data_IF_683955941883
#
_entry.id   IF_683955941883
#
_cell.length_a   1.000
_cell.length_b   1.000
_cell.length_c   1.000
_cell.angle_alpha   90.00
_cell.angle_beta   90.00
_cell.angle_gamma   90.00
#
_symmetry.space_group_name_H-M   'P 1'
#
loop_
_entity.id
_entity.type
_entity.pdbx_description
1 polymer ?
#
# COMPACT_ATOMS: atom_id res chain seq x y z
N UNK A 1 -19.71 -2.83 -18.54
CA UNK A 1 -18.14 -2.22 -18.80
C UNK A 1 -17.92 -1.16 -17.90
N UNK A 2 -18.26 -1.15 -16.75
CA UNK A 2 -18.07 0.06 -15.69
C UNK A 2 -16.84 -0.06 -14.61
N UNK A 3 -16.00 -1.20 -14.54
CA UNK A 3 -15.94 -1.47 -13.58
C UNK A 3 -13.90 -1.38 -13.67
N UNK A 4 -13.75 -1.08 -15.27
CA UNK A 4 -12.43 -0.74 -15.33
C UNK A 4 -11.96 0.69 -15.05
N UNK A 5 -12.67 1.61 -15.57
CA UNK A 5 -12.71 3.24 -15.30
C UNK A 5 -12.51 3.29 -13.99
N UNK A 6 -13.50 2.94 -12.83
CA UNK A 6 -13.53 3.12 -11.43
C UNK A 6 -12.11 2.46 -10.86
N UNK A 7 -11.91 1.44 -11.13
CA UNK A 7 -10.18 0.71 -10.99
C UNK A 7 -9.20 1.42 -11.25
N UNK A 8 -9.37 1.82 -12.82
CA UNK A 8 -8.00 2.75 -13.17
C UNK A 8 -7.98 4.03 -12.25
N UNK A 9 -9.09 5.07 -11.96
CA UNK A 9 -9.22 6.53 -11.64
C UNK A 9 -8.52 6.00 -9.70
N UNK A 10 -9.08 4.66 -9.45
CA UNK A 10 -8.55 4.31 -7.80
C UNK A 10 -6.44 4.16 -7.74
N UNK A 11 -6.56 3.21 -9.15
CA UNK A 11 -5.00 2.99 -9.46
C UNK A 11 -3.84 4.54 -9.66
N UNK A 12 -4.40 5.63 -9.97
CA UNK A 12 -4.44 6.60 -10.63
C UNK A 12 -4.21 7.57 -8.89
N UNK A 13 -5.53 7.58 -8.35
CA UNK A 13 -5.24 8.41 -6.88
C UNK A 13 -4.35 7.45 -6.21
N UNK A 14 -4.22 6.22 -5.96
CA UNK A 14 -3.14 5.54 -5.28
C UNK A 14 -1.54 6.31 -5.75
N UNK A 15 -1.32 6.26 -7.12
CA UNK A 15 -0.36 6.98 -7.53
C UNK A 15 0.35 7.94 -7.29
N UNK A 16 -0.51 8.82 -7.57
CA UNK A 16 -0.87 10.40 -7.00
C UNK A 16 -0.06 10.64 -5.09
N UNK A 17 -1.41 9.88 -4.50
CA UNK A 17 -1.18 10.09 -3.25
C UNK A 17 0.61 9.64 -2.56
N UNK A 18 0.93 8.21 -3.39
CA UNK A 18 2.11 7.98 -3.25
C UNK A 18 3.20 8.79 -3.61
N UNK A 19 3.24 9.34 -4.70
CA UNK A 19 4.23 10.72 -5.25
C UNK A 19 3.56 11.43 -4.54
N UNK A 20 2.77 12.72 -4.43
CA UNK A 20 3.14 13.44 -2.96
C UNK A 20 3.45 13.27 -1.58
N UNK A 21 3.34 12.00 -1.11
CA UNK A 21 3.88 11.49 0.21
C UNK A 21 5.43 11.31 0.37
N UNK A 22 6.14 10.66 -0.72
CA UNK A 22 7.10 9.86 -1.00
C UNK A 22 7.94 10.59 -2.08
N UNK A 23 7.57 11.19 -3.22
CA UNK A 23 8.45 11.61 -4.03
C UNK A 23 8.16 10.30 -5.55
N UNK A 24 8.21 11.53 -6.46
CA UNK A 24 7.68 10.27 -7.91
C UNK A 24 8.81 9.30 -8.12
N UNK A 25 10.02 9.62 -7.77
CA UNK A 25 11.57 8.70 -8.04
C UNK A 25 11.55 7.75 -7.04
N UNK A 26 10.64 7.79 -6.01
CA UNK A 26 10.40 6.72 -4.63
C UNK A 26 9.99 5.84 -4.36
N UNK A 27 8.59 6.34 -6.01
CA UNK A 27 7.36 5.20 -5.55
C UNK A 27 7.20 4.49 -7.15
N UNK A 28 7.24 3.13 -7.34
CA UNK A 28 6.49 3.02 -8.15
C UNK A 28 5.36 1.45 -7.99
N UNK A 29 4.61 1.33 -9.10
CA UNK A 29 4.04 0.51 -9.58
C UNK A 29 4.67 -0.88 -9.94
N UNK A 30 4.58 -2.04 -8.94
CA UNK A 30 4.93 -3.22 -9.86
C UNK A 30 4.02 -3.95 -10.48
N UNK A 31 3.16 -4.19 -10.71
CA UNK A 31 2.02 -4.70 -11.35
C UNK A 31 0.52 -4.45 -10.80
N UNK A 32 -0.50 -4.55 -11.46
CA UNK A 32 -1.85 -4.71 -11.15
C UNK A 32 -2.29 -3.57 -10.59
N UNK A 33 -2.78 -3.99 -9.13
CA UNK A 33 -2.74 -3.05 -7.91
C UNK A 33 -1.71 -2.94 -6.92
N UNK A 34 -0.48 -3.39 -7.54
CA UNK A 34 0.61 -3.61 -6.24
C UNK A 34 1.68 -1.97 -6.47
N UNK A 35 1.72 -1.79 -5.65
CA UNK A 35 2.52 -0.19 -5.34
C UNK A 35 3.66 -0.28 -3.71
N UNK A 36 4.96 0.06 -4.62
CA UNK A 36 5.72 0.38 -3.54
C UNK A 36 6.26 2.44 -3.39
N UNK A 37 6.53 2.51 -2.30
CA UNK A 37 7.43 3.72 -1.76
C UNK A 37 8.06 3.57 -0.52
N UNK A 38 9.67 4.41 -1.37
CA UNK A 38 10.39 3.95 -0.58
C UNK A 38 10.77 5.11 0.55
N UNK A 39 11.24 5.70 1.33
CA UNK A 39 11.53 6.36 2.56
C UNK A 39 13.05 6.00 3.12
N UNK A 40 13.58 7.35 2.54
CA UNK A 40 15.10 7.36 2.85
C UNK A 40 15.29 8.54 3.89
N UNK A 41 16.08 7.93 5.31
CA UNK A 41 16.51 8.77 6.14
C UNK A 41 15.04 8.77 7.42
N UNK A 42 14.20 8.28 6.86
CA UNK A 42 12.73 8.40 7.76
C UNK A 42 12.73 7.70 8.76
N UNK A 43 11.83 8.59 10.12
CA UNK A 43 11.53 7.83 11.05
C UNK A 43 10.60 7.12 10.87
N UNK A 44 9.96 5.57 11.31
CA UNK A 44 8.93 4.77 10.88
C UNK A 44 7.72 5.22 11.29
N UNK A 45 7.66 6.26 12.43
CA UNK A 45 6.26 7.03 13.14
C UNK A 45 6.13 7.78 11.99
N UNK A 46 7.27 8.32 11.20
CA UNK A 46 6.88 9.72 9.94
C UNK A 46 6.10 8.59 8.96
N UNK A 47 6.40 7.79 8.59
CA UNK A 47 6.08 6.96 7.32
C UNK A 47 4.91 6.55 7.81
N UNK A 48 4.53 6.04 8.60
CA UNK A 48 3.03 5.41 9.25
C UNK A 48 2.16 6.36 9.54
N UNK A 49 2.16 7.95 9.82
CA UNK A 49 1.69 8.71 9.34
C UNK A 49 1.05 8.89 8.41
N UNK A 50 2.55 9.37 7.52
CA UNK A 50 1.91 8.95 5.71
C UNK A 50 1.53 8.21 5.10
N UNK A 51 1.47 6.81 5.73
CA UNK A 51 0.75 5.95 5.43
C UNK A 51 -1.14 5.99 5.89
N UNK A 52 -1.25 6.25 6.60
CA UNK A 52 -2.45 6.78 7.46
C UNK A 52 -3.04 8.07 6.54
N UNK A 53 -2.15 9.02 6.55
CA UNK A 53 -2.86 10.25 5.59
C UNK A 53 -3.03 10.20 4.28
N UNK A 54 -2.39 9.18 3.36
CA UNK A 54 -3.00 8.36 1.83
C UNK A 54 -4.12 8.07 2.27
N UNK A 55 -4.45 6.65 3.12
CA UNK A 55 -5.32 6.10 3.20
C UNK A 55 -7.11 6.67 3.59
N UNK A 56 -6.30 7.99 4.28
CA UNK A 56 -7.87 9.17 4.76
C UNK A 56 -7.94 9.59 3.59
N UNK A 57 -7.42 10.14 2.99
CA UNK A 57 -7.09 10.87 0.90
C UNK A 57 -8.02 9.80 0.17
N UNK A 58 -7.78 8.59 -0.12
CA UNK A 58 -8.08 7.83 -0.69
C UNK A 58 -9.74 7.63 -0.64
N UNK A 59 -9.61 7.26 0.89
CA UNK A 59 -11.08 7.24 1.25
C UNK A 59 -12.06 8.56 0.86
N UNK A 60 -11.60 9.72 1.00
CA UNK A 60 -12.18 11.02 0.31
C UNK A 60 -12.23 11.44 -1.10
N UNK A 61 -11.47 10.61 -2.10
CA UNK A 61 -11.06 11.00 -3.10
C UNK A 61 -12.46 9.73 -3.91
N UNK A 62 -12.24 8.48 -3.46
CA UNK A 62 -13.04 7.26 -3.43
C UNK A 62 -14.33 7.36 -3.17
N UNK A 63 -15.65 7.94 -3.60
CA UNK A 63 -16.92 7.20 -2.68
C UNK A 63 -17.18 5.68 -2.89
N UNK A 64 -16.12 4.59 -3.50
CA UNK A 64 -16.87 3.66 -3.88
C UNK A 64 -15.44 2.70 -2.40
N UNK A 65 -16.30 1.64 -2.04
CA UNK A 65 -15.39 1.39 -0.82
C UNK A 65 -14.60 0.29 -1.46
N UNK A 66 -13.05 0.77 -1.94
CA UNK A 66 -12.11 -0.07 -1.83
C UNK A 66 -11.23 -0.48 -1.31
N UNK A 67 -10.62 -1.48 -0.99
CA UNK A 67 -9.54 -2.13 0.28
C UNK A 67 -8.29 -1.73 -0.17
N UNK A 68 -7.33 -1.03 0.58
CA UNK A 68 -5.84 -0.64 0.18
C UNK A 68 -5.66 -1.38 1.29
N UNK A 69 -4.39 -2.12 1.68
CA UNK A 69 -3.78 -2.84 2.16
C UNK A 69 -2.21 -2.22 2.22
N UNK A 70 -1.66 -1.78 3.22
CA UNK A 70 -0.28 -1.39 3.21
C UNK A 70 0.78 -1.49 4.28
N UNK A 71 2.03 -2.27 3.88
CA UNK A 71 2.85 -3.27 4.66
C UNK A 71 3.81 -2.29 4.38
N UNK A 72 4.66 -1.75 5.79
CA UNK A 72 5.71 -0.98 6.63
C UNK A 72 7.08 -1.55 6.60
N UNK A 73 8.70 -1.49 6.28
CA UNK A 73 9.49 -2.28 6.68
C UNK A 73 10.41 -1.06 6.80
N UNK A 74 11.28 -1.33 7.76
CA UNK A 74 12.09 -0.76 8.12
C UNK A 74 13.84 -1.49 7.78
N UNK A 75 14.90 -0.89 7.63
CA UNK A 75 16.20 -1.37 7.74
C UNK A 75 17.12 -0.45 7.99
N UNK A 76 18.15 -1.01 8.45
CA UNK A 76 19.07 0.32 9.19
C UNK A 76 20.15 -0.22 7.73
N UNK A 77 20.97 1.18 7.47
CA UNK A 77 21.98 1.33 6.41
C UNK A 77 22.84 0.32 6.40
N UNK A 78 23.48 0.09 7.53
CA UNK A 78 24.92 -0.94 7.37
C UNK A 78 24.66 -2.32 6.93
N UNK A 79 22.96 -2.65 7.19
CA UNK A 79 23.30 -4.35 5.96
C UNK A 79 22.05 -4.01 4.83
N UNK A 80 21.94 -3.00 4.18
CA UNK A 80 20.69 -2.41 3.10
C UNK A 80 20.79 -3.43 1.81
N UNK A 81 20.28 -4.44 1.56
CA UNK A 81 20.38 -5.61 0.70
C UNK A 81 18.56 -5.15 0.20
N UNK A 82 18.67 -4.00 -0.50
CA UNK A 82 17.62 -3.41 -1.36
C UNK A 82 16.28 -4.46 -1.52
N UNK A 83 16.58 -6.02 -2.54
CA UNK A 83 16.12 -6.82 -2.94
C UNK A 83 15.58 -7.50 -1.38
N UNK A 84 16.40 -7.67 -0.21
CA UNK A 84 15.75 -8.25 0.97
C UNK A 84 14.67 -7.72 1.45
N UNK A 85 14.94 -6.20 1.22
CA UNK A 85 14.07 -4.70 1.90
C UNK A 85 12.16 -5.01 1.34
N UNK A 86 12.69 -5.55 -0.44
CA UNK A 86 11.54 -5.85 -1.22
C UNK A 86 10.97 -7.10 -1.11
N UNK A 87 11.47 -8.10 -0.92
CA UNK A 87 11.06 -9.21 -0.81
C UNK A 87 10.49 -9.08 0.67
N UNK A 88 11.00 -8.52 2.00
CA UNK A 88 10.38 -8.80 3.04
C UNK A 88 8.96 -8.05 3.22
N UNK A 89 8.77 -6.98 2.64
CA UNK A 89 7.78 -5.88 2.13
C UNK A 89 6.79 -6.85 1.33
N UNK A 90 6.91 -6.87 0.62
CA UNK A 90 6.00 -8.22 -0.24
C UNK A 90 5.64 -9.13 0.49
N UNK A 91 6.54 -9.74 1.24
CA UNK A 91 6.07 -11.01 2.13
C UNK A 91 5.06 -10.58 3.17
N UNK A 92 5.09 -9.24 3.50
CA UNK A 92 4.21 -8.40 4.96
C UNK A 92 3.12 -7.72 3.85
N UNK A 93 2.96 -7.79 2.61
CA UNK A 93 1.75 -7.37 2.15
C UNK A 93 1.24 -8.63 1.89
N UNK A 94 1.41 -9.73 1.09
CA UNK A 94 0.95 -11.21 0.99
C UNK A 94 0.04 -11.67 2.57
N UNK A 95 1.04 -11.51 3.33
CA UNK A 95 0.35 -11.77 5.48
C UNK A 95 -0.78 -10.80 5.01
N UNK A 96 -0.87 -9.93 4.98
CA UNK A 96 -2.09 -8.85 4.84
C UNK A 96 -3.30 -9.04 4.48
N UNK A 97 -2.75 -9.42 2.76
CA UNK A 97 -4.10 -9.64 1.89
C UNK A 97 -4.29 -11.64 2.59
N UNK A 98 -3.85 -12.58 2.73
CA UNK A 98 -4.12 -13.55 3.70
C UNK A 98 -5.13 -13.55 4.82
N UNK A 99 -4.32 -12.50 6.14
CA UNK A 99 -5.94 -12.53 7.06
C UNK A 99 -6.79 -11.71 6.34
N UNK A 100 -7.16 -10.81 5.68
CA UNK A 100 -8.14 -9.89 5.38
C UNK A 100 -9.09 -11.40 4.43
N UNK A 101 -8.77 -12.14 3.90
CA UNK A 101 -9.44 -13.37 3.30
C UNK A 101 -9.96 -14.04 4.17
N UNK A 102 -8.97 -14.47 5.39
CA UNK A 102 -9.30 -14.99 6.13
C UNK A 102 -10.83 -14.85 7.04
N UNK A 103 -10.55 -13.42 7.75
CA UNK A 103 -11.54 -12.76 7.98
C UNK A 103 -12.69 -12.73 7.30
N UNK A 104 -12.72 -12.45 6.35
CA UNK A 104 -14.06 -12.26 5.22
C UNK A 104 -14.77 -13.67 5.17
N UNK A 105 -13.41 -14.79 5.10
CA UNK A 105 -14.37 -16.11 5.18
C UNK A 105 -15.28 -16.09 6.48
N UNK A 106 -14.84 -16.20 7.38
CA UNK A 106 -14.64 -16.58 9.11
C UNK A 106 -16.13 -15.30 9.25
N UNK A 107 -16.52 -14.23 8.62
CA UNK A 107 -18.18 -13.52 8.51
C UNK A 107 -18.90 -13.89 8.18
N UNK A 108 -18.48 -14.92 6.74
CA UNK A 108 -19.30 -15.79 5.77
C UNK A 108 -20.25 -16.58 6.32
N UNK A 109 -19.59 -17.43 7.25
CA UNK A 109 -19.94 -18.33 8.06
C UNK A 109 -20.65 -18.52 9.22
N UNK A 110 -20.62 -17.23 9.75
CA UNK A 110 -21.14 -16.66 10.69
C UNK A 110 -22.30 -16.14 10.81
N UNK A 111 -23.17 -15.63 9.22
CA UNK A 111 -24.63 -15.66 8.91
C UNK A 111 -25.33 -16.64 8.53
#
# INVERSE_FOLDING_TARGET
>A
MFGHEAGDRMLIALASELAKSFGQEMSCRFGGDEFLAIALDERLDKVQAKSYQILSNLKKQCYQCYHVSIGIKQAKADHLNVSDLLYQADKAMRKSKEEFYKKAESDRRAR
#
